data_IF_112089855445
#
_entry.id   IF_112089855445
#
_cell.length_a   1.000
_cell.length_b   1.000
_cell.length_c   1.000
_cell.angle_alpha   90.00
_cell.angle_beta   90.00
_cell.angle_gamma   90.00
#
_symmetry.space_group_name_H-M   'P 1'
#
loop_
_entity.id
_entity.type
_entity.pdbx_description
1 polymer ?
#
# COMPACT_ATOMS: atom_id res chain seq x y z
N UNK A 1 -17.01 -15.38 12.40
CA UNK A 1 -17.62 -14.50 11.02
C UNK A 1 -16.46 -14.48 10.45
N UNK A 2 -16.36 -13.59 9.42
CA UNK A 2 -15.51 -13.36 8.08
C UNK A 2 -16.17 -12.47 6.77
N UNK A 3 -14.56 -11.78 6.42
CA UNK A 3 -15.18 -10.65 5.56
C UNK A 3 -14.69 -11.21 3.79
N UNK A 4 -14.89 -10.78 2.90
CA UNK A 4 -15.18 -10.92 1.53
C UNK A 4 -13.27 -10.56 1.53
N UNK A 5 -12.80 -11.24 0.43
CA UNK A 5 -11.75 -10.98 -0.20
C UNK A 5 -12.01 -9.33 -1.04
N UNK A 6 -11.17 -8.39 -1.00
CA UNK A 6 -11.48 -7.36 -1.57
C UNK A 6 -10.25 -6.53 -2.73
N UNK A 7 -10.53 -6.32 -3.78
CA UNK A 7 -9.20 -6.07 -4.83
C UNK A 7 -9.68 -4.96 -5.11
N UNK A 8 -8.63 -3.41 -5.48
CA UNK A 8 -8.84 -2.59 -6.32
C UNK A 8 -7.86 -2.86 -7.82
N UNK A 9 -8.99 -2.11 -8.87
CA UNK A 9 -8.07 -2.07 -10.23
C UNK A 9 -7.08 -1.27 -10.31
N UNK A 10 -6.03 -1.89 -10.81
CA UNK A 10 -4.80 -0.87 -10.79
C UNK A 10 -4.63 0.15 -11.83
N UNK A 11 -5.64 0.08 -12.77
CA UNK A 11 -5.44 0.84 -13.84
C UNK A 11 -7.11 1.91 -13.77
N UNK A 12 -7.21 2.02 -12.63
CA UNK A 12 -7.86 3.17 -12.02
C UNK A 12 -6.78 4.91 -11.76
N UNK A 13 -7.90 5.74 -12.20
CA UNK A 13 -6.89 7.26 -12.29
C UNK A 13 -5.92 7.46 -10.47
N UNK A 14 -6.80 6.83 -9.82
CA UNK A 14 -5.77 6.89 -8.40
C UNK A 14 -4.64 6.49 -8.19
N UNK A 15 -5.29 5.18 -9.08
CA UNK A 15 -4.32 3.87 -8.72
C UNK A 15 -3.24 3.70 -9.66
N UNK A 16 -3.22 4.47 -10.64
CA UNK A 16 -1.96 4.82 -11.77
C UNK A 16 -1.28 6.00 -10.88
N UNK A 17 -1.88 7.39 -10.13
CA UNK A 17 -1.50 8.07 -9.31
C UNK A 17 -0.39 8.25 -8.48
N UNK A 18 -1.30 6.85 -7.08
CA UNK A 18 -0.23 6.45 -6.63
C UNK A 18 0.75 5.67 -6.58
N UNK A 19 0.72 5.01 -7.85
CA UNK A 19 1.67 3.85 -8.47
C UNK A 19 3.20 4.94 -8.89
N UNK A 20 2.65 6.10 -10.06
CA UNK A 20 3.54 7.33 -9.49
C UNK A 20 4.68 8.08 -8.97
N UNK A 21 3.61 8.30 -7.56
CA UNK A 21 4.10 8.56 -6.64
C UNK A 21 4.79 7.64 -5.59
N UNK A 22 4.65 6.41 -5.67
CA UNK A 22 5.45 5.47 -4.89
C UNK A 22 6.77 5.42 -5.66
N UNK A 23 6.65 5.27 -7.37
CA UNK A 23 7.43 4.96 -8.15
C UNK A 23 8.77 6.17 -8.10
N UNK A 24 8.20 7.40 -7.66
CA UNK A 24 9.10 8.80 -7.33
C UNK A 24 10.05 8.64 -6.37
N UNK A 25 9.89 7.90 -5.42
CA UNK A 25 10.61 7.74 -4.19
C UNK A 25 12.05 6.80 -4.45
N UNK A 26 11.57 6.08 -5.40
CA UNK A 26 12.59 4.78 -5.56
C UNK A 26 13.15 4.92 -7.00
N UNK A 27 14.93 4.85 -7.14
CA UNK A 27 15.25 4.46 -8.70
C UNK A 27 15.06 2.90 -9.15
N UNK A 28 14.83 2.21 -8.45
CA UNK A 28 14.31 0.65 -8.95
C UNK A 28 12.79 0.68 -9.07
N UNK A 29 12.61 0.01 -9.94
CA UNK A 29 11.61 -0.36 -10.58
C UNK A 29 10.48 -0.96 -9.18
N UNK A 30 9.45 -0.57 -8.95
CA UNK A 30 8.31 -0.31 -7.70
C UNK A 30 7.89 -1.95 -8.51
N UNK A 31 7.39 -2.92 -7.50
CA UNK A 31 6.52 -3.76 -7.79
C UNK A 31 5.03 -4.04 -7.55
N UNK A 32 4.32 -4.61 -8.38
CA UNK A 32 2.78 -4.09 -8.44
C UNK A 32 2.15 -5.60 -7.98
N UNK A 33 1.42 -5.71 -6.82
CA UNK A 33 0.91 -6.68 -6.27
C UNK A 33 -0.35 -6.76 -6.17
N UNK A 34 -1.03 -7.56 -7.12
CA UNK A 34 -2.61 -7.01 -7.33
C UNK A 34 -3.26 -7.49 -5.92
N UNK A 35 -2.74 -9.16 -5.39
CA UNK A 35 -2.64 -9.88 -4.30
C UNK A 35 -2.27 -9.95 -2.91
N UNK A 36 -2.40 -9.96 -2.00
CA UNK A 36 -1.55 -10.65 -0.73
C UNK A 36 -2.29 -11.36 -0.11
N UNK A 37 -1.67 -12.30 0.61
CA UNK A 37 -2.17 -13.72 1.51
C UNK A 37 -2.91 -12.47 2.76
N UNK A 38 -2.52 -11.54 3.66
CA UNK A 38 -2.87 -11.35 4.78
C UNK A 38 -4.04 -10.93 4.36
N UNK A 39 -4.92 -10.63 5.63
CA UNK A 39 -6.29 -10.28 5.46
C UNK A 39 -6.30 -8.69 6.08
N UNK A 40 -7.15 -7.99 5.42
CA UNK A 40 -7.49 -6.73 6.47
C UNK A 40 -9.08 -6.51 5.89
N UNK A 41 -9.79 -5.90 6.80
CA UNK A 41 -11.24 -6.01 6.63
C UNK A 41 -11.85 -4.86 5.66
N UNK A 42 -11.19 -4.84 4.86
CA UNK A 42 -10.76 -3.64 3.83
C UNK A 42 -12.08 -3.68 2.50
N UNK A 43 -13.18 -5.03 2.49
CA UNK A 43 -14.06 -5.40 2.19
C UNK A 43 -15.18 -4.75 2.61
N UNK A 44 -15.17 -4.10 4.09
CA UNK A 44 -15.97 -3.48 4.79
C UNK A 44 -15.76 -1.86 4.46
N UNK A 45 -14.95 -1.45 4.32
CA UNK A 45 -14.18 -0.03 4.18
C UNK A 45 -15.13 0.26 2.90
N UNK A 46 -14.87 -0.63 1.42
CA UNK A 46 -15.58 0.19 0.28
C UNK A 46 -17.20 -0.43 -0.34
N UNK A 47 -17.38 -1.08 0.92
CA UNK A 47 -18.91 -1.63 0.78
C UNK A 47 -19.34 -0.03 1.45
N UNK A 48 -18.96 0.47 2.44
CA UNK A 48 -19.55 0.90 3.46
C UNK A 48 -19.41 2.82 2.99
N UNK A 49 -18.32 3.12 2.38
CA UNK A 49 -17.57 4.72 2.33
C UNK A 49 -17.67 4.69 0.23
N UNK A 50 -17.76 3.66 -0.35
CA UNK A 50 -17.88 3.45 -1.91
C UNK A 50 -17.11 4.10 -2.38
N UNK A 51 -15.86 3.49 -1.73
CA UNK A 51 -14.66 3.93 -2.05
C UNK A 51 -13.54 2.86 -2.72
N UNK A 52 -12.20 3.04 -2.88
CA UNK A 52 -11.19 1.85 -3.51
C UNK A 52 -10.29 1.96 -1.91
N UNK A 53 -9.59 0.76 -1.91
CA UNK A 53 -8.90 0.94 -1.26
C UNK A 53 -7.47 -0.06 -1.62
N UNK A 54 -5.87 1.10 -1.33
CA UNK A 54 -4.52 0.34 -1.41
C UNK A 54 -4.00 0.46 -0.52
N UNK A 55 -2.87 -0.27 -0.13
CA UNK A 55 -1.91 -0.80 0.46
C UNK A 55 -0.59 -0.23 -0.23
N UNK A 56 0.37 0.24 0.54
CA UNK A 56 1.87 0.44 0.69
C UNK A 56 2.74 0.08 1.74
N UNK A 57 3.31 -0.89 1.52
CA UNK A 57 3.88 -1.62 2.34
C UNK A 57 5.18 -0.91 2.64
N UNK A 58 5.77 -0.21 3.78
CA UNK A 58 7.20 -0.04 4.28
C UNK A 58 7.59 -1.06 5.09
N UNK A 59 7.18 -2.32 5.50
CA UNK A 59 8.17 -3.35 6.33
C UNK A 59 9.12 -4.16 5.54
N UNK A 60 10.03 -4.08 6.06
CA UNK A 60 10.98 -5.61 4.92
C UNK A 60 10.54 -6.72 4.58
N UNK A 61 10.49 -7.93 3.74
CA UNK A 61 9.95 -8.82 3.69
C UNK A 61 10.08 -9.83 4.84
N UNK A 62 11.05 -9.97 5.65
CA UNK A 62 11.64 -10.75 6.93
C UNK A 62 11.26 -9.98 7.90
N UNK A 63 10.63 -9.27 8.34
CA UNK A 63 9.62 -8.31 9.40
C UNK A 63 9.16 -9.35 10.61
N UNK A 64 8.67 -10.46 10.29
CA UNK A 64 8.10 -11.23 11.20
C UNK A 64 7.19 -10.96 12.02
N UNK A 65 5.96 -10.35 11.11
CA UNK A 65 4.79 -10.01 11.47
C UNK A 65 4.09 -10.55 12.38
N UNK A 66 3.84 -10.70 13.59
CA UNK A 66 3.16 -12.02 14.90
C UNK A 66 3.82 -12.87 15.14
N UNK A 67 5.23 -12.87 14.82
CA UNK A 67 6.18 -14.18 15.41
C UNK A 67 7.13 -13.31 16.23
N UNK A 68 7.96 -14.28 16.40
CA UNK A 68 9.08 -13.98 17.19
C UNK A 68 10.00 -13.04 16.48
N UNK A 69 11.08 -12.16 16.89
CA UNK A 69 12.13 -11.00 16.52
C UNK A 69 11.24 -10.62 15.34
N UNK A 70 10.11 -9.84 15.36
CA UNK A 70 9.75 -8.77 14.36
C UNK A 70 10.28 -7.82 14.70
N UNK A 71 10.89 -6.96 13.56
CA UNK A 71 11.54 -6.19 13.45
C UNK A 71 11.27 -5.08 11.70
N UNK A 72 12.01 -3.77 12.35
CA UNK A 72 11.79 -3.00 10.87
C UNK A 72 13.15 -2.40 10.78
N UNK A 73 13.44 -2.68 9.63
CA UNK A 73 14.72 -2.18 9.32
C UNK A 73 14.71 -0.57 8.99
N UNK A 74 15.39 0.21 9.88
CA UNK A 74 15.71 1.53 9.54
C UNK A 74 15.27 2.69 8.62
N UNK A 75 16.14 2.10 8.10
CA UNK A 75 16.18 2.53 6.20
C UNK A 75 14.72 2.47 5.83
N UNK A 76 14.02 1.49 6.07
CA UNK A 76 12.27 1.31 5.54
C UNK A 76 11.62 2.16 6.08
N UNK A 77 11.76 2.64 7.10
CA UNK A 77 11.28 4.03 8.22
C UNK A 77 11.03 4.79 7.28
N UNK A 78 12.29 5.18 7.18
CA UNK A 78 12.99 6.35 6.37
C UNK A 78 12.44 6.88 4.91
N UNK A 79 12.35 5.90 4.44
CA UNK A 79 12.15 5.52 3.02
C UNK A 79 10.62 5.23 2.89
N UNK A 80 9.93 4.82 3.40
CA UNK A 80 8.62 5.04 3.97
C UNK A 80 7.69 6.32 4.25
N UNK A 81 8.95 7.15 5.39
CA UNK A 81 8.39 8.70 5.20
C UNK A 81 8.22 9.39 3.79
N UNK A 82 9.40 9.41 3.20
CA UNK A 82 9.19 9.75 1.60
C UNK A 82 8.52 9.42 0.83
N UNK A 83 8.40 8.17 0.67
CA UNK A 83 6.62 7.20 -0.34
C UNK A 83 5.59 7.74 0.31
N UNK A 84 5.58 7.38 1.45
CA UNK A 84 4.03 8.00 2.05
C UNK A 84 4.09 10.02 2.18
N UNK A 85 4.96 10.26 2.10
CA UNK A 85 4.88 12.26 1.93
C UNK A 85 4.40 12.37 0.64
N UNK A 86 5.39 11.77 -0.33
CA UNK A 86 5.16 11.65 -1.93
C UNK A 86 3.17 11.11 -2.37
N UNK A 87 2.67 9.96 -1.28
CA UNK A 87 1.44 9.59 -2.11
C UNK A 87 0.51 10.84 -1.28
N UNK A 88 0.81 11.15 -0.26
CA UNK A 88 0.04 12.55 0.27
C UNK A 88 0.01 13.52 -0.17
N UNK A 89 0.70 14.04 -0.87
CA UNK A 89 0.94 15.46 -1.73
C UNK A 89 0.91 15.27 -3.44
N UNK A 90 0.27 14.21 -3.79
CA UNK A 90 -0.58 14.27 -4.74
C UNK A 90 -1.31 15.11 -5.33
N UNK A 91 -1.60 15.93 -6.28
CA UNK A 91 -2.29 16.81 -6.34
C UNK A 91 -3.22 15.95 -7.31
N UNK A 92 -4.84 15.91 -6.98
CA UNK A 92 -5.75 15.52 -7.75
C UNK A 92 -5.98 16.38 -8.71
N UNK A 93 -5.52 15.64 -10.17
CA UNK A 93 -5.94 16.00 -11.06
C UNK A 93 -8.01 15.15 -11.32
N UNK A 94 -8.66 16.23 -10.50
CA UNK A 94 -9.80 16.18 -11.30
C UNK A 94 -10.42 17.15 -11.86
#
# INVERSE_FOLDING_TARGET
>A
GGYNAERTRMDLPISIAVTAAVQSTSKDPIVKLPTSGGSLPLAIITDHLHTVTMTVPIANYDNNQHAENENLRLQNLWDGIETWAAVMTIKPKF
#
